data_IF_954980831072
#
_entry.id   IF_954980831072
#
_cell.length_a   1.000
_cell.length_b   1.000
_cell.length_c   1.000
_cell.angle_alpha   90.00
_cell.angle_beta   90.00
_cell.angle_gamma   90.00
#
_symmetry.space_group_name_H-M   'P 1'
#
loop_
_entity.id
_entity.type
_entity.pdbx_description
1 polymer ?
#
# COMPACT_ATOMS: atom_id res chain seq x y z
N UNK A 1 -7.13 12.89 16.78
CA UNK A 1 -6.38 12.02 15.91
C UNK A 1 -7.05 10.90 15.24
N UNK A 2 -8.62 10.66 15.23
CA UNK A 2 -9.31 10.62 14.54
C UNK A 2 -9.81 11.49 12.99
N UNK A 3 -9.50 10.98 12.01
CA UNK A 3 -9.57 11.94 11.03
C UNK A 3 -7.99 12.34 10.17
N UNK A 4 -7.03 12.38 10.74
CA UNK A 4 -5.75 12.60 9.53
C UNK A 4 -5.17 11.25 9.46
N UNK A 5 -5.24 10.03 9.84
CA UNK A 5 -4.86 8.96 9.57
C UNK A 5 -6.03 8.05 9.40
N UNK A 6 -6.02 7.51 8.23
CA UNK A 6 -7.10 6.58 7.85
C UNK A 6 -7.14 5.18 7.80
N UNK A 7 -7.46 4.17 8.62
CA UNK A 7 -7.41 3.26 7.94
C UNK A 7 -7.85 2.21 6.41
N UNK A 8 -6.73 1.26 5.90
CA UNK A 8 -7.08 1.07 4.78
C UNK A 8 -6.86 -0.32 4.53
N UNK A 9 -7.52 -0.96 4.45
CA UNK A 9 -7.15 -2.71 4.61
C UNK A 9 -7.10 -2.87 3.52
N UNK A 10 -5.75 -3.46 3.04
CA UNK A 10 -5.48 -3.83 1.83
C UNK A 10 -5.43 -5.95 2.05
N UNK A 11 -5.65 -6.45 0.79
CA UNK A 11 -5.14 -7.67 1.01
C UNK A 11 -4.18 -8.33 -0.19
N UNK A 12 -3.30 -9.49 0.06
CA UNK A 12 -2.53 -9.80 -0.51
C UNK A 12 -2.45 -11.52 -0.59
N UNK A 13 -2.53 -12.47 -1.78
CA UNK A 13 -1.73 -13.48 -1.96
C UNK A 13 -0.64 -14.09 -2.50
N UNK A 14 0.29 -15.13 -1.80
CA UNK A 14 1.07 -15.74 -2.23
C UNK A 14 0.61 -16.72 -2.80
N UNK A 15 1.16 -16.90 -4.04
CA UNK A 15 0.95 -18.47 -5.34
C UNK A 15 1.95 -18.97 -5.43
N UNK A 16 1.98 -20.21 -6.01
CA UNK A 16 2.68 -20.42 -6.60
C UNK A 16 3.00 -20.63 -7.86
N UNK A 17 3.81 -20.19 -8.80
CA UNK A 17 3.69 -20.07 -9.54
C UNK A 17 3.07 -21.10 -11.03
N UNK A 18 2.78 -21.53 -11.91
CA UNK A 18 2.35 -22.33 -12.57
C UNK A 18 3.25 -22.67 -13.06
N UNK A 19 3.32 -23.78 -13.87
CA UNK A 19 4.46 -25.34 -13.63
C UNK A 19 5.81 -24.76 -15.33
N UNK A 20 4.78 -23.68 -16.27
CA UNK A 20 5.85 -23.34 -17.03
C UNK A 20 6.40 -21.93 -16.99
N UNK A 21 6.31 -21.47 -15.81
CA UNK A 21 6.62 -20.11 -15.41
C UNK A 21 8.19 -20.45 -14.47
N UNK A 22 8.95 -19.89 -14.54
CA UNK A 22 10.51 -20.31 -13.90
C UNK A 22 9.93 -20.47 -12.39
N UNK A 23 10.36 -21.51 -11.72
CA UNK A 23 10.06 -21.93 -10.50
C UNK A 23 10.80 -21.29 -9.26
N UNK A 24 12.11 -20.59 -9.54
CA UNK A 24 12.84 -20.01 -8.57
C UNK A 24 12.63 -18.65 -8.48
N UNK A 25 11.60 -17.86 -9.59
CA UNK A 25 11.35 -16.41 -9.18
C UNK A 25 11.28 -15.63 -10.56
N UNK A 26 10.61 -14.81 -10.77
CA UNK A 26 9.86 -14.45 -12.36
C UNK A 26 11.47 -13.26 -11.98
N UNK A 27 11.70 -12.88 -13.67
CA UNK A 27 13.17 -11.81 -13.79
C UNK A 27 12.86 -10.52 -13.19
N UNK A 28 11.59 -10.27 -13.11
CA UNK A 28 11.05 -8.83 -12.59
C UNK A 28 10.18 -8.91 -11.83
N UNK A 29 9.55 -7.61 -11.00
CA UNK A 29 8.35 -7.32 -10.22
C UNK A 29 7.28 -6.59 -11.26
N UNK A 30 6.81 -6.57 -11.45
CA UNK A 30 5.69 -6.33 -12.47
C UNK A 30 4.69 -5.21 -11.49
N UNK A 31 3.89 -4.67 -12.29
CA UNK A 31 2.74 -3.56 -11.56
C UNK A 31 1.92 -3.34 -12.90
N UNK A 32 0.48 -3.79 -13.06
CA UNK A 32 -0.61 -4.23 -13.86
C UNK A 32 -0.98 -2.51 -13.74
N UNK A 33 -1.40 -2.24 -14.32
CA UNK A 33 -2.08 -0.94 -14.30
C UNK A 33 -3.23 -0.82 -15.57
N UNK A 34 -4.29 -0.56 -14.71
CA UNK A 34 -6.11 -0.40 -15.33
C UNK A 34 -6.02 0.84 -15.24
N UNK A 35 -7.52 1.02 -15.65
CA UNK A 35 -8.35 2.60 -16.06
C UNK A 35 -8.48 3.00 -14.08
N UNK A 36 -9.06 2.14 -13.61
CA UNK A 36 -9.11 2.26 -12.21
C UNK A 36 -8.92 1.44 -11.69
N UNK A 37 -7.56 1.22 -11.64
CA UNK A 37 -6.51 0.78 -10.56
C UNK A 37 -5.46 -0.19 -11.06
N UNK A 38 -5.19 -0.74 -10.27
CA UNK A 38 -4.10 -1.89 -10.43
C UNK A 38 -3.42 -2.83 -9.20
N UNK A 39 -2.77 -3.95 -9.75
CA UNK A 39 -1.92 -4.64 -8.96
C UNK A 39 -0.52 -4.79 -9.17
N UNK A 40 0.34 -5.01 -7.85
CA UNK A 40 1.56 -5.26 -8.01
C UNK A 40 2.06 -6.76 -7.84
N UNK A 41 2.93 -7.21 -8.29
CA UNK A 41 3.43 -8.45 -8.33
C UNK A 41 4.93 -8.67 -8.31
N UNK A 42 5.57 -8.99 -6.90
CA UNK A 42 6.57 -9.81 -6.84
C UNK A 42 6.98 -11.00 -6.71
N UNK A 43 8.41 -11.91 -6.52
CA UNK A 43 8.48 -13.08 -6.63
C UNK A 43 9.76 -13.01 -5.44
N UNK A 44 9.68 -14.04 -4.49
CA UNK A 44 10.16 -14.44 -3.58
C UNK A 44 11.50 -15.02 -3.51
N UNK A 45 12.82 -14.25 -2.74
CA UNK A 45 14.14 -14.11 -3.47
C UNK A 45 14.61 -15.95 -3.98
N UNK A 46 15.36 -16.17 -4.50
CA UNK A 46 16.03 -17.10 -4.27
C UNK A 46 16.59 -18.04 -3.09
N UNK A 47 16.85 -18.82 -2.57
CA UNK A 47 17.22 -18.82 -1.12
C UNK A 47 16.12 -19.31 0.36
N UNK A 48 15.12 -18.18 -0.27
CA UNK A 48 14.56 -18.32 0.81
C UNK A 48 13.47 -19.70 0.84
N UNK A 49 12.72 -20.21 1.94
CA UNK A 49 12.30 -21.51 2.24
C UNK A 49 10.68 -21.62 1.33
N UNK A 50 10.19 -20.05 0.63
CA UNK A 50 9.10 -20.02 -0.35
C UNK A 50 9.57 -19.48 -1.69
N UNK A 51 11.12 -19.95 -1.95
CA UNK A 51 11.50 -18.70 -3.20
C UNK A 51 10.62 -19.73 -4.74
N UNK A 52 10.81 -18.05 -5.31
CA UNK A 52 10.21 -18.13 -6.76
C UNK A 52 8.24 -18.35 -6.31
N UNK A 53 7.74 -18.19 -5.16
CA UNK A 53 6.37 -17.87 -4.68
C UNK A 53 6.27 -16.47 -5.42
N UNK A 54 5.04 -15.84 -5.86
CA UNK A 54 4.82 -14.64 -6.19
C UNK A 54 3.97 -14.17 -5.32
N UNK A 55 4.05 -13.35 -4.92
CA UNK A 55 3.20 -11.69 -3.93
C UNK A 55 2.78 -11.07 -4.38
N UNK A 56 1.29 -11.07 -4.71
CA UNK A 56 0.56 -10.73 -5.59
C UNK A 56 -0.37 -9.38 -4.51
N UNK A 57 -1.00 -8.21 -4.43
CA UNK A 57 -1.60 -7.47 -3.73
C UNK A 57 -2.17 -6.53 -4.80
N UNK A 58 -2.94 -5.79 -4.67
CA UNK A 58 -4.36 -4.83 -5.74
C UNK A 58 -5.55 -4.92 -5.60
N UNK A 59 -5.82 -4.71 -6.55
CA UNK A 59 -7.31 -5.28 -6.16
C UNK A 59 -8.68 -4.91 -5.93
N UNK A 60 -8.39 -3.19 -5.03
CA UNK A 60 -9.47 -2.73 -4.39
C UNK A 60 -9.93 -2.07 -5.49
N UNK A 61 -9.72 -1.84 -6.30
CA UNK A 61 -10.99 -1.38 -7.83
C UNK A 61 -11.93 -2.45 -8.63
N UNK A 62 -11.63 -3.64 -8.16
CA UNK A 62 -13.10 -4.67 -8.37
C UNK A 62 -14.02 -4.40 -7.25
N UNK A 63 -14.27 -3.23 -6.31
CA UNK A 63 -14.85 -2.96 -5.12
C UNK A 63 -15.64 -1.94 -5.90
N UNK A 64 -16.75 -1.78 -5.63
CA UNK A 64 -17.63 -0.29 -5.80
C UNK A 64 -16.80 0.58 -5.45
N UNK A 65 -17.35 1.84 -5.95
CA UNK A 65 -16.72 2.90 -5.46
C UNK A 65 -14.54 2.71 -5.70
N UNK A 66 -13.97 1.89 -5.90
CA UNK A 66 -12.73 1.61 -5.70
C UNK A 66 -12.15 1.13 -4.81
N UNK A 67 -13.49 0.55 -3.71
CA UNK A 67 -13.13 0.55 -2.69
C UNK A 67 -12.95 1.69 -1.54
N UNK A 68 -13.88 2.11 -1.54
CA UNK A 68 -13.97 3.27 -0.38
C UNK A 68 -14.76 2.35 0.69
N UNK A 69 -15.13 1.00 0.46
CA UNK A 69 -16.04 0.20 1.99
C UNK A 69 -14.18 -0.07 2.28
N UNK A 70 -13.42 0.03 2.03
CA UNK A 70 -12.19 -0.41 2.94
C UNK A 70 -11.43 0.59 3.35
N UNK A 71 -11.59 1.69 3.58
CA UNK A 71 -11.35 3.05 4.46
C UNK A 71 -12.24 2.56 5.14
N UNK A 72 -11.20 3.11 6.50
CA UNK A 72 -11.98 3.30 8.21
C UNK A 72 -11.71 1.84 8.40
N UNK A 73 -11.84 0.75 7.84
CA UNK A 73 -11.54 -0.65 8.54
C UNK A 73 -10.34 -0.79 9.04
N UNK A 74 -10.31 -1.50 10.56
CA UNK A 74 -9.45 -1.62 11.47
C UNK A 74 -9.49 -2.96 12.19
N UNK A 75 -10.43 -3.99 11.51
CA UNK A 75 -10.59 -5.54 11.66
C UNK A 75 -9.88 -5.84 10.37
N UNK A 76 -9.13 -6.57 10.53
CA UNK A 76 -8.80 -7.27 8.84
C UNK A 76 -8.65 -8.75 9.41
N UNK A 77 -9.45 -9.17 10.36
CA UNK A 77 -9.55 -10.79 10.86
C UNK A 77 -10.14 -11.52 9.36
N UNK A 78 -10.61 -10.55 8.84
CA UNK A 78 -11.80 -10.94 7.59
C UNK A 78 -11.19 -10.59 5.92
N UNK A 79 -11.37 -11.52 4.79
CA UNK A 79 -11.04 -11.57 3.54
C UNK A 79 -11.69 -10.97 3.46
N UNK A 80 -11.82 -9.98 1.78
CA UNK A 80 -13.04 -9.22 1.10
C UNK A 80 -13.15 -10.56 0.06
N UNK A 81 -14.59 -11.33 -0.42
CA UNK A 81 -14.45 -12.15 -1.00
C UNK A 81 -14.17 -11.73 -3.03
N UNK A 82 -14.60 -10.60 -3.14
CA UNK A 82 -14.41 -10.26 -4.45
C UNK A 82 -12.84 -10.05 -4.68
N UNK A 83 -12.40 -9.12 -4.07
CA UNK A 83 -10.81 -8.71 -4.04
C UNK A 83 -10.00 -10.36 -4.15
N UNK A 84 -10.53 -11.48 -3.24
CA UNK A 84 -10.04 -13.00 -3.01
C UNK A 84 -10.39 -13.27 -4.20
N UNK A 85 -11.49 -13.71 -5.38
CA UNK A 85 -11.75 -14.28 -6.31
C UNK A 85 -10.28 -13.56 -7.12
N UNK A 86 -10.41 -12.22 -7.20
CA UNK A 86 -9.48 -11.65 -8.31
C UNK A 86 -8.18 -11.85 -7.67
N UNK A 87 -7.81 -11.20 -6.79
CA UNK A 87 -6.29 -11.88 -6.73
C UNK A 87 -5.80 -13.47 -6.90
N UNK A 88 -6.62 -14.47 -6.98
CA UNK A 88 -6.85 -15.57 -6.94
C UNK A 88 -5.99 -16.16 -8.29
N UNK A 89 -7.16 -15.37 -9.56
CA UNK A 89 -7.38 -15.80 -10.42
C UNK A 89 -6.07 -14.93 -11.36
N UNK A 90 -6.31 -13.72 -10.99
CA UNK A 90 -5.48 -12.44 -12.25
C UNK A 90 -3.97 -12.97 -12.80
N UNK A 91 -3.29 -13.83 -11.41
CA UNK A 91 -2.13 -14.04 -12.35
C UNK A 91 -2.19 -15.43 -13.33
N UNK A 92 -3.00 -16.12 -13.49
CA UNK A 92 -3.31 -17.00 -14.29
C UNK A 92 -3.94 -16.57 -15.82
N UNK A 93 -4.32 -15.73 -15.74
CA UNK A 93 -4.99 -14.64 -16.89
C UNK A 93 -4.00 -13.89 -17.12
N UNK A 94 -3.22 -12.84 -16.47
CA UNK A 94 -1.59 -12.14 -16.89
C UNK A 94 -0.80 -12.90 -17.68
N UNK A 95 -0.33 -14.10 -17.28
CA UNK A 95 0.38 -14.75 -17.84
C UNK A 95 -0.22 -15.87 -18.73
N UNK A 96 -1.62 -16.00 -18.91
CA UNK A 96 -2.29 -16.91 -20.23
C UNK A 96 -1.77 -18.24 -20.36
N UNK A 97 -1.41 -18.47 -21.30
CA UNK A 97 -1.20 -20.19 -21.92
C UNK A 97 0.69 -20.03 -21.15
N UNK A 98 0.92 -18.99 -20.98
CA UNK A 98 2.30 -19.37 -20.29
C UNK A 98 2.38 -19.75 -19.13
N UNK A 99 1.30 -19.55 -18.46
CA UNK A 99 1.23 -20.14 -16.93
C UNK A 99 1.32 -21.82 -16.90
N UNK A 100 0.89 -22.68 -18.00
CA UNK A 100 0.85 -23.98 -17.58
C UNK A 100 -0.10 -24.64 -16.71
N UNK A 101 0.24 -25.44 -15.99
CA UNK A 101 -0.90 -26.13 -14.82
C UNK A 101 -0.21 -25.82 -13.95
N UNK A 102 -1.33 -26.02 -12.59
CA UNK A 102 -0.74 -25.41 -11.34
C UNK A 102 -0.14 -26.37 -10.37
N UNK A 103 0.53 -26.12 -9.43
CA UNK A 103 1.40 -27.22 -8.90
C UNK A 103 0.22 -28.16 -8.08
N UNK A 104 0.92 -29.32 -7.98
CA UNK A 104 0.29 -30.57 -7.40
C UNK A 104 -0.59 -29.85 -6.18
N UNK A 105 0.80 -29.20 -4.92
CA UNK A 105 0.36 -28.92 -3.95
C UNK A 105 -0.59 -27.89 -3.91
N UNK A 106 -1.47 -27.06 -4.95
CA UNK A 106 -2.37 -26.16 -5.41
C UNK A 106 -1.44 -24.78 -5.43
N UNK A 107 -2.19 -23.70 -5.92
CA UNK A 107 -1.56 -22.43 -6.39
C UNK A 107 -1.40 -22.06 -4.84
N UNK A 108 -2.47 -21.72 -4.43
CA UNK A 108 -2.65 -20.83 -3.44
C UNK A 108 -1.52 -21.04 -2.30
N UNK A 109 -0.42 -20.52 -1.63
CA UNK A 109 -0.10 -21.05 -0.86
C UNK A 109 -0.23 -20.55 0.71
N UNK A 110 -1.03 -19.43 0.32
CA UNK A 110 -1.52 -18.43 1.61
C UNK A 110 -2.00 -17.03 1.16
N UNK A 111 -2.85 -16.21 1.81
CA UNK A 111 -3.74 -15.52 1.76
C UNK A 111 -3.55 -14.56 3.19
N UNK A 112 -3.86 -13.23 3.06
CA UNK A 112 -3.75 -12.28 4.36
C UNK A 112 -4.35 -11.21 3.66
N UNK A 113 -4.74 -10.05 4.73
CA UNK A 113 -4.83 -8.66 5.08
C UNK A 113 -4.20 -8.21 5.84
N UNK A 114 -4.28 -6.69 5.94
CA UNK A 114 -3.75 -6.02 6.41
C UNK A 114 -4.13 -4.52 6.66
N UNK A 115 -4.07 -3.76 7.67
CA UNK A 115 -4.37 -2.16 7.95
C UNK A 115 -3.33 -1.09 7.54
N UNK A 116 -3.21 -0.71 6.16
CA UNK A 116 -2.51 0.29 6.15
C UNK A 116 -2.99 1.56 6.68
N UNK A 117 -1.83 2.82 7.00
CA UNK A 117 -2.29 4.40 7.13
C UNK A 117 -2.37 4.84 6.10
N UNK A 118 -3.78 5.41 5.69
CA UNK A 118 -3.88 6.68 4.33
C UNK A 118 -3.56 7.77 5.00
N UNK A 119 -2.93 8.84 4.83
CA UNK A 119 -2.91 9.95 5.06
C UNK A 119 -3.67 10.77 4.20
N UNK A 120 -4.01 12.38 4.49
CA UNK A 120 -5.18 12.92 3.63
C UNK A 120 -4.40 13.39 2.23
N UNK A 121 -2.85 13.50 1.76
CA UNK A 121 -2.47 13.81 1.01
C UNK A 121 -1.28 12.87 0.36
N UNK A 122 -1.60 11.64 0.75
CA UNK A 122 -0.75 10.72 -0.08
C UNK A 122 0.58 10.86 0.18
N UNK A 123 0.83 11.12 0.97
CA UNK A 123 2.29 11.48 1.74
C UNK A 123 2.87 11.09 3.21
N UNK A 124 3.53 10.52 3.51
CA UNK A 124 3.92 10.10 5.15
C UNK A 124 4.01 11.50 5.77
N UNK A 125 3.85 11.42 7.40
CA UNK A 125 3.82 12.43 7.75
C UNK A 125 5.21 12.16 9.11
N UNK A 126 5.81 12.88 8.98
CA UNK A 126 7.20 12.91 9.60
C UNK A 126 7.84 13.72 10.12
N UNK A 127 7.83 14.17 11.18
CA UNK A 127 8.44 15.08 11.90
C UNK A 127 7.72 15.72 13.75
N UNK A 128 7.80 17.02 13.98
CA UNK A 128 6.87 17.61 15.15
C UNK A 128 5.83 17.63 15.04
N UNK A 129 5.09 16.91 15.91
CA UNK A 129 3.12 17.28 15.50
C UNK A 129 3.08 18.48 16.22
N UNK A 130 2.45 19.51 15.03
CA UNK A 130 2.24 21.22 15.16
C UNK A 130 0.47 21.00 16.09
N UNK A 131 1.29 22.43 17.33
CA UNK A 131 -0.15 22.51 18.25
C UNK A 131 -0.21 21.50 19.44
N UNK A 132 0.77 20.92 19.36
CA UNK A 132 0.64 19.71 20.77
C UNK A 132 1.67 20.36 21.71
N UNK A 133 1.98 19.87 22.89
CA UNK A 133 3.27 19.47 23.72
C UNK A 133 4.50 18.99 22.91
N UNK A 134 5.54 19.81 23.11
CA UNK A 134 7.12 19.98 22.63
C UNK A 134 7.03 18.38 23.38
N UNK A 135 7.97 17.68 22.12
CA UNK A 135 8.81 16.15 22.32
C UNK A 135 7.50 14.99 21.40
N UNK A 136 6.23 15.61 21.08
CA UNK A 136 5.57 14.76 20.79
C UNK A 136 5.80 14.74 19.39
N UNK A 137 5.89 13.69 18.47
CA UNK A 137 6.39 13.13 17.07
C UNK A 137 6.01 12.14 16.25
N UNK A 138 5.81 12.21 15.06
CA UNK A 138 5.39 11.56 14.12
C UNK A 138 6.34 10.90 12.83
N UNK A 139 6.05 9.41 12.89
CA UNK A 139 6.61 9.03 11.30
C UNK A 139 5.60 8.08 11.15
N UNK A 140 4.51 8.10 10.32
CA UNK A 140 3.44 7.13 10.17
C UNK A 140 2.73 7.55 8.34
N UNK A 141 1.62 6.54 8.44
CA UNK A 141 0.28 7.23 7.06
C UNK A 141 1.28 7.18 5.79
N UNK A 142 2.11 5.86 5.49
CA UNK A 142 2.92 5.57 4.53
C UNK A 142 2.36 4.87 3.65
N UNK A 143 0.83 4.79 3.43
CA UNK A 143 -0.16 5.09 1.91
C UNK A 143 0.65 3.57 1.27
N UNK A 144 0.78 2.65 2.53
CA UNK A 144 0.95 1.44 1.68
C UNK A 144 2.22 1.32 0.90
N UNK A 145 3.24 2.19 1.17
CA UNK A 145 4.66 2.64 0.98
C UNK A 145 5.74 2.14 1.90
N UNK A 146 5.40 1.48 2.81
CA UNK A 146 6.57 1.55 4.29
C UNK A 146 7.31 1.27 3.85
N UNK A 147 7.43 0.30 3.61
CA UNK A 147 9.04 -0.62 3.30
C UNK A 147 9.66 0.20 2.47
N UNK A 148 9.53 1.40 1.85
CA UNK A 148 10.12 2.72 0.54
C UNK A 148 10.45 3.40 1.86
N UNK A 149 9.40 3.97 2.43
CA UNK A 149 9.98 5.49 2.99
C UNK A 149 10.90 5.11 4.65
N UNK A 150 10.08 3.96 5.13
CA UNK A 150 10.70 3.98 6.86
C UNK A 150 11.92 4.22 7.40
N UNK A 151 13.42 3.37 6.52
CA UNK A 151 14.18 3.82 6.91
C UNK A 151 14.79 5.37 6.75
N UNK A 152 14.54 5.88 5.49
CA UNK A 152 15.10 7.22 5.74
C UNK A 152 14.19 8.35 6.27
N UNK A 153 12.47 7.85 6.39
CA UNK A 153 12.00 8.60 7.20
C UNK A 153 12.14 8.65 8.86
N UNK A 154 12.89 7.45 9.23
CA UNK A 154 13.11 7.52 11.09
C UNK A 154 14.67 8.34 11.22
N UNK A 155 15.62 7.86 9.61
CA UNK A 155 16.68 9.02 9.54
C UNK A 155 16.40 10.13 9.65
N UNK A 156 15.57 11.09 8.45
CA UNK A 156 15.44 12.48 8.60
C UNK A 156 14.41 12.91 10.01
N UNK A 157 13.47 11.58 10.74
CA UNK A 157 12.88 12.21 12.26
C UNK A 157 13.97 12.25 13.15
N UNK A 158 15.08 11.51 13.37
CA UNK A 158 16.29 11.60 14.52
C UNK A 158 17.11 12.89 14.34
N UNK A 159 17.21 13.14 13.45
CA UNK A 159 18.14 14.42 12.93
C UNK A 159 16.90 16.16 13.21
N UNK A 160 15.91 15.40 12.41
CA UNK A 160 14.65 16.69 13.19
C UNK A 160 15.06 16.66 14.87
N UNK A 161 14.83 15.70 15.45
CA UNK A 161 14.44 15.66 17.10
C UNK A 161 15.43 15.91 17.61
N UNK A 162 16.97 16.22 17.06
CA UNK A 162 18.59 15.97 17.95
C UNK A 162 18.21 17.89 17.40
N UNK A 163 17.91 18.43 16.41
CA UNK A 163 17.56 20.26 16.68
C UNK A 163 18.25 20.90 16.45
N UNK A 164 20.09 20.64 16.56
CA UNK A 164 20.61 21.78 15.92
C UNK A 164 20.77 22.00 14.83
N UNK A 165 21.45 23.29 14.65
CA UNK A 165 20.66 23.74 13.47
C UNK A 165 21.96 23.35 11.72
N UNK A 166 23.03 22.74 12.44
CA UNK A 166 23.20 21.87 11.32
C UNK A 166 22.28 20.17 10.97
N UNK A 167 21.66 19.58 11.81
CA UNK A 167 21.40 18.46 11.30
C UNK A 167 19.78 18.95 11.16
N UNK A 168 19.24 20.21 11.54
CA UNK A 168 18.08 21.01 10.66
C UNK A 168 18.18 21.12 9.05
N UNK A 169 19.71 21.41 8.82
CA UNK A 169 20.29 22.08 7.37
C UNK A 169 20.22 20.33 6.63
N UNK A 170 20.73 19.76 7.34
CA UNK A 170 21.04 18.38 6.93
C UNK A 170 20.09 17.69 6.05
N UNK A 171 18.90 17.91 7.02
CA UNK A 171 17.26 17.19 6.59
C UNK A 171 17.34 17.96 5.53
N UNK A 172 17.06 19.47 5.60
CA UNK A 172 16.50 20.45 4.75
C UNK A 172 17.02 19.80 3.07
N UNK A 173 18.13 19.63 3.00
CA UNK A 173 18.65 19.19 1.74
C UNK A 173 18.48 18.36 0.65
N UNK A 174 17.72 16.85 2.05
CA UNK A 174 17.32 15.89 0.88
C UNK A 174 16.36 15.60 0.85
N UNK A 175 15.27 15.22 2.14
CA UNK A 175 14.42 14.63 2.89
C UNK A 175 13.41 15.45 2.36
N UNK A 176 12.01 14.99 1.78
CA UNK A 176 11.23 15.58 0.82
C UNK A 176 10.40 16.67 2.28
N UNK A 177 10.27 18.01 1.59
CA UNK A 177 9.60 18.86 2.62
C UNK A 177 7.79 18.15 2.41
N UNK A 178 7.60 18.28 1.63
CA UNK A 178 5.93 18.27 1.26
C UNK A 178 6.13 16.50 1.91
N UNK A 179 6.53 15.72 2.67
CA UNK A 179 6.28 14.76 3.94
C UNK A 179 6.56 14.91 5.04
N UNK A 180 6.70 16.54 5.58
CA UNK A 180 7.24 16.84 7.06
C UNK A 180 5.85 16.91 7.26
N UNK A 181 5.65 17.07 8.86
CA UNK A 181 4.28 17.51 9.23
C UNK A 181 4.50 18.44 9.50
N UNK A 182 3.15 19.68 9.47
CA UNK A 182 3.23 20.62 9.45
C UNK A 182 1.73 20.86 9.95
N UNK A 183 1.40 21.89 10.15
CA UNK A 183 -0.40 22.72 10.50
C UNK A 183 -0.89 22.62 9.37
N UNK A 184 -0.72 22.69 8.09
CA UNK A 184 -1.28 22.99 6.67
C UNK A 184 -1.68 21.46 6.81
N UNK A 185 -0.74 20.90 6.79
CA UNK A 185 -1.15 18.79 6.62
C UNK A 185 -2.02 18.51 7.55
N UNK A 186 -2.39 18.90 8.83
CA UNK A 186 -2.60 18.54 9.90
C UNK A 186 -3.69 18.96 9.77
N UNK A 187 -4.56 20.30 8.65
CA UNK A 187 -5.65 21.05 8.65
C UNK A 187 -6.60 19.77 7.59
N UNK A 188 -5.82 18.95 6.62
CA UNK A 188 -5.86 18.63 5.56
C UNK A 188 -7.50 16.82 5.92
N UNK A 189 -8.45 17.16 5.05
CA UNK A 189 -9.34 16.07 5.65
C UNK A 189 -8.94 15.43 4.41
N UNK A 190 -9.26 13.84 5.14
CA UNK A 190 -9.41 12.71 3.61
C UNK A 190 -10.60 12.72 2.84
N UNK A 191 -10.34 12.37 1.74
CA UNK A 191 -11.68 12.67 0.60
C UNK A 191 -11.44 11.59 0.09
N UNK A 192 -10.88 10.19 0.16
CA UNK A 192 -10.56 9.21 -0.63
C UNK A 192 -9.56 9.16 -1.46
N UNK A 193 -9.44 8.74 -1.94
CA UNK A 193 -8.55 7.88 -3.12
C UNK A 193 -7.89 9.33 -4.02
N UNK A 194 -6.44 9.53 -4.06
CA UNK A 194 -6.08 10.17 -4.88
C UNK A 194 -5.31 10.21 -5.90
N UNK A 195 -4.93 8.96 -6.14
CA UNK A 195 -3.74 8.60 -7.41
C UNK A 195 -4.12 7.93 -8.51
N UNK A 196 -5.45 7.47 -8.46
CA UNK A 196 -6.16 7.22 -9.84
C UNK A 196 -8.06 7.48 -9.43
N UNK A 197 -8.40 8.18 -10.32
CA UNK A 197 -9.48 8.16 -10.39
C UNK A 197 -10.29 8.13 -12.25
N UNK A 198 -11.48 7.18 -12.18
CA UNK A 198 -12.04 6.42 -13.03
C UNK A 198 -12.54 7.72 -13.29
N UNK A 199 -13.27 8.18 -14.98
CA UNK A 199 -13.81 8.55 -15.67
C UNK A 199 -15.32 8.73 -14.66
N UNK A 200 -16.08 9.91 -14.06
CA UNK A 200 -17.26 9.67 -13.38
C UNK A 200 -17.82 8.63 -12.53
N UNK A 201 -16.19 8.50 -11.52
CA UNK A 201 -16.20 8.15 -10.22
C UNK A 201 -16.70 9.19 -9.20
N UNK A 202 -17.60 8.49 -8.03
CA UNK A 202 -18.65 9.19 -7.59
C UNK A 202 -17.38 9.62 -5.96
N UNK A 203 -17.85 10.77 -5.77
CA UNK A 203 -16.96 11.80 -4.82
C UNK A 203 -16.61 10.49 -3.46
N UNK A 204 -15.70 10.70 -2.39
CA UNK A 204 -15.43 9.95 -1.39
C UNK A 204 -16.90 10.23 -0.54
N UNK A 205 -17.73 8.76 0.18
CA UNK A 205 -18.16 9.08 0.84
C UNK A 205 -20.05 9.31 0.09
N UNK A 206 -20.22 9.52 -1.21
CA UNK A 206 -21.34 9.42 -2.30
C UNK A 206 -21.81 8.31 -2.25
N UNK A 207 -23.05 7.96 -1.89
CA UNK A 207 -23.70 6.34 -2.47
C UNK A 207 -24.21 6.66 -3.84
N UNK A 208 -23.16 6.02 -4.54
CA UNK A 208 -23.32 5.27 -5.81
C UNK A 208 -24.18 4.83 -6.19
N UNK A 209 -25.56 5.56 -6.87
CA UNK A 209 -26.61 4.96 -7.33
C UNK A 209 -26.57 3.87 -8.17
N UNK A 210 -26.78 2.65 -7.59
CA UNK A 210 -27.41 1.61 -8.22
C UNK A 210 -28.97 1.67 -8.77
#
# INVERSE_FOLDING_TARGET
>A
MQGFIVPLHGQVVAQRPGLDLPQIGLASTYSFVHETGYEYMITRPAGTHDQGTIVIGGGLWQLPNSGASRYGETDDTALEPTITNFLRDCTTDYFGSNWGDDHASGRIRKEWSGIMGASADGLPYVGAMPDMPAGLWISAAFNGHGMVWCLKAAEALVEMMIGDEAAQRAVDEWFPRSARMSRDRMGCKFRGRKDLRAPGEAEFGERSRL
#
